data_IF_940723867287
#
_entry.id   IF_940723867287
#
_cell.length_a   1.000
_cell.length_b   1.000
_cell.length_c   1.000
_cell.angle_alpha   90.00
_cell.angle_beta   90.00
_cell.angle_gamma   90.00
#
_symmetry.space_group_name_H-M   'P 1'
#
loop_
_entity.id
_entity.type
_entity.pdbx_description
1 polymer ?
#
# COMPACT_ATOMS: atom_id res chain seq x y z
N UNK A 1 -13.81 15.82 19.81
CA UNK A 1 -14.32 15.27 18.66
C UNK A 1 -14.94 14.26 19.46
N UNK A 2 -16.17 13.83 19.38
CA UNK A 2 -16.68 12.99 20.79
C UNK A 2 -16.82 11.39 20.22
N UNK A 3 -16.32 11.07 21.38
CA UNK A 3 -16.04 9.25 21.97
C UNK A 3 -17.33 8.36 21.72
N UNK A 4 -18.68 9.23 21.95
CA UNK A 4 -19.32 8.13 21.45
C UNK A 4 -19.38 8.10 19.48
N UNK A 5 -19.51 8.60 18.94
CA UNK A 5 -18.96 8.41 17.76
C UNK A 5 -18.06 7.59 16.99
N UNK A 6 -16.89 7.72 17.71
CA UNK A 6 -16.04 6.70 17.66
C UNK A 6 -16.34 5.23 17.86
N UNK A 7 -16.96 5.11 18.69
CA UNK A 7 -17.41 3.99 19.48
C UNK A 7 -18.93 3.25 18.56
N UNK A 8 -19.36 4.06 18.26
CA UNK A 8 -20.79 3.58 17.19
C UNK A 8 -20.12 3.29 15.36
N UNK A 9 -19.09 3.92 14.92
CA UNK A 9 -18.15 3.35 13.93
C UNK A 9 -17.23 1.68 13.59
N UNK A 10 -16.98 2.18 15.38
CA UNK A 10 -16.23 0.64 15.65
C UNK A 10 -17.25 -0.92 15.87
N UNK A 11 -18.51 -0.19 16.56
CA UNK A 11 -19.70 -1.69 16.30
C UNK A 11 -19.99 -1.95 14.98
N UNK A 12 -20.30 -0.86 14.46
CA UNK A 12 -21.10 -0.93 12.96
C UNK A 12 -19.91 -1.95 12.07
N UNK A 13 -18.55 -1.64 12.44
CA UNK A 13 -17.28 -2.53 11.57
C UNK A 13 -17.14 -4.23 12.37
N UNK A 14 -17.65 -3.91 13.95
CA UNK A 14 -17.60 -5.12 14.03
C UNK A 14 -19.01 -5.90 13.84
N UNK A 15 -20.16 -5.41 13.62
CA UNK A 15 -21.41 -6.19 13.29
C UNK A 15 -21.45 -6.37 11.81
N UNK A 16 -20.72 -5.91 11.26
CA UNK A 16 -20.62 -6.73 9.07
C UNK A 16 -19.94 -7.58 9.70
N UNK A 17 -18.82 -7.97 10.15
CA UNK A 17 -17.61 -8.72 10.50
C UNK A 17 -18.41 -10.06 11.01
N UNK A 18 -19.30 -9.83 11.49
CA UNK A 18 -19.81 -11.39 12.66
C UNK A 18 -21.22 -11.72 11.28
N UNK A 19 -22.08 -10.51 10.63
CA UNK A 19 -22.60 -10.96 9.63
C UNK A 19 -22.68 -11.85 8.15
N UNK A 20 -21.33 -11.43 8.23
CA UNK A 20 -20.39 -11.83 6.96
C UNK A 20 -19.68 -13.59 7.21
N UNK A 21 -19.68 -14.21 8.73
CA UNK A 21 -19.38 -15.29 8.60
C UNK A 21 -20.45 -16.73 8.60
N UNK A 22 -21.76 -16.18 8.51
CA UNK A 22 -22.51 -17.67 8.31
C UNK A 22 -22.65 -17.89 6.45
N UNK A 23 -22.00 -17.18 6.08
CA UNK A 23 -22.39 -17.27 4.50
C UNK A 23 -21.13 -18.07 3.91
N UNK A 24 -20.06 -17.91 4.62
CA UNK A 24 -18.66 -18.31 4.54
C UNK A 24 -18.95 -19.91 4.52
N UNK A 25 -19.15 -20.45 5.71
CA UNK A 25 -19.66 -21.37 6.25
C UNK A 25 -20.45 -22.74 5.99
N UNK A 26 -21.10 -22.15 4.90
CA UNK A 26 -22.20 -22.94 3.78
C UNK A 26 -21.90 -23.14 2.64
N UNK A 27 -20.22 -22.65 1.81
CA UNK A 27 -19.60 -22.51 0.93
C UNK A 27 -18.49 -23.73 0.73
N UNK A 28 -18.88 -25.31 1.45
CA UNK A 28 -18.04 -25.99 1.76
C UNK A 28 -18.28 -27.00 1.07
N UNK A 29 -19.09 -26.81 0.13
CA UNK A 29 -19.36 -28.05 -0.62
C UNK A 29 -18.60 -27.75 -2.15
N UNK A 30 -18.02 -28.79 -2.46
CA UNK A 30 -17.39 -29.69 -3.89
C UNK A 30 -17.57 -28.98 -5.11
N UNK A 31 -16.16 -28.14 -4.90
CA UNK A 31 -15.82 -28.18 -5.97
C UNK A 31 -13.67 -28.32 -6.35
N UNK A 32 -13.79 -29.67 -6.29
CA UNK A 32 -12.36 -30.35 -6.31
C UNK A 32 -11.44 -30.55 -7.36
N UNK A 33 -12.53 -29.54 -9.02
CA UNK A 33 -11.88 -29.83 -10.06
C UNK A 33 -11.17 -28.84 -11.11
N UNK A 34 -11.13 -27.68 -11.24
CA UNK A 34 -10.19 -27.18 -12.30
C UNK A 34 -9.18 -26.21 -11.54
N UNK A 35 -9.02 -25.69 -10.19
CA UNK A 35 -8.17 -24.99 -10.07
C UNK A 35 -6.41 -25.45 -9.45
N UNK A 36 -7.04 -26.36 -9.31
CA UNK A 36 -5.87 -27.53 -8.16
C UNK A 36 -4.57 -27.49 -9.10
N UNK A 37 -4.27 -27.14 -10.31
CA UNK A 37 -2.94 -27.44 -11.09
C UNK A 37 -2.41 -26.36 -10.60
N UNK A 38 -2.30 -25.26 -10.37
CA UNK A 38 -1.41 -24.21 -10.45
C UNK A 38 -0.46 -24.13 -8.84
N UNK A 39 0.54 -24.77 -8.98
CA UNK A 39 1.63 -24.91 -8.13
C UNK A 39 2.26 -23.66 -7.42
N UNK A 40 2.17 -22.26 -8.45
CA UNK A 40 2.48 -21.08 -8.20
C UNK A 40 1.00 -20.04 -8.65
N UNK A 41 0.96 -19.50 -7.99
CA UNK A 41 0.37 -18.24 -7.98
C UNK A 41 1.25 -16.72 -7.81
N UNK A 42 0.52 -15.85 -8.85
CA UNK A 42 1.15 -14.36 -8.73
C UNK A 42 0.15 -13.31 -8.10
N UNK A 43 -0.03 -12.82 -7.72
CA UNK A 43 -0.65 -11.88 -7.37
C UNK A 43 -0.07 -9.99 -7.56
N UNK A 44 -0.95 -9.07 -8.22
CA UNK A 44 -0.70 -8.05 -8.32
C UNK A 44 -1.69 -6.54 -8.19
N UNK A 45 -1.16 -5.83 -7.46
CA UNK A 45 -2.49 -4.90 -6.53
C UNK A 45 -2.09 -3.19 -5.79
N UNK A 46 -2.75 -2.77 -6.48
CA UNK A 46 -2.97 -1.50 -5.82
C UNK A 46 -3.63 -1.29 -4.60
N UNK A 47 -2.30 -0.43 -3.49
CA UNK A 47 -2.75 -0.31 -2.36
C UNK A 47 -2.81 1.59 -1.63
N UNK A 48 -3.73 1.70 -1.14
CA UNK A 48 -3.99 2.75 0.20
C UNK A 48 -3.72 2.49 1.69
N UNK A 49 -2.74 2.88 1.88
CA UNK A 49 -2.21 3.38 2.95
C UNK A 49 -2.67 4.05 3.87
N UNK A 50 -3.35 3.83 4.58
CA UNK A 50 -3.44 4.31 6.44
C UNK A 50 -2.09 4.34 7.68
N UNK A 51 -1.43 5.41 7.92
CA UNK A 51 -0.66 5.82 8.65
C UNK A 51 -1.35 5.49 10.17
N UNK A 52 -0.35 4.74 11.03
CA UNK A 52 -1.43 4.49 12.33
C UNK A 52 -0.20 5.18 13.43
N UNK A 53 -0.63 6.03 14.69
CA UNK A 53 0.51 6.66 15.70
C UNK A 53 1.63 5.63 15.64
N UNK A 54 2.85 5.99 15.79
CA UNK A 54 3.39 7.17 15.87
C UNK A 54 3.35 7.84 14.58
N UNK A 55 3.22 7.15 13.48
CA UNK A 55 3.64 7.23 12.22
C UNK A 55 2.12 8.64 11.54
N UNK A 56 1.31 8.43 12.26
CA UNK A 56 0.29 8.83 11.64
C UNK A 56 -0.22 10.60 11.88
N UNK A 57 1.36 10.88 13.04
CA UNK A 57 1.10 12.31 13.29
C UNK A 57 1.85 13.00 12.33
N UNK A 58 2.61 12.66 11.45
CA UNK A 58 3.96 13.36 10.43
C UNK A 58 3.43 12.94 9.41
N UNK A 59 2.76 11.72 8.58
CA UNK A 59 2.26 11.28 7.74
C UNK A 59 0.95 11.37 6.80
N UNK A 60 0.72 11.82 6.15
CA UNK A 60 -1.04 11.75 5.60
C UNK A 60 -0.94 10.43 4.46
N UNK A 61 -2.49 9.74 4.70
CA UNK A 61 -2.48 8.77 3.57
C UNK A 61 -1.91 8.42 2.46
N UNK A 62 -1.49 7.29 1.81
CA UNK A 62 -0.27 7.18 0.92
C UNK A 62 -1.03 5.90 0.40
N UNK A 63 -0.45 6.16 -1.28
CA UNK A 63 -0.97 5.07 -1.92
C UNK A 63 0.38 4.52 -2.50
N UNK A 64 0.11 3.17 -3.43
CA UNK A 64 1.16 2.40 -3.84
C UNK A 64 0.86 1.31 -4.47
N UNK A 65 2.05 0.34 -4.63
CA UNK A 65 1.47 -1.27 -5.11
C UNK A 65 1.80 -2.54 -4.59
N UNK A 66 1.15 -3.73 -4.74
CA UNK A 66 1.76 -5.01 -4.07
C UNK A 66 2.00 -5.66 -5.32
N UNK A 67 3.27 -6.80 -5.87
CA UNK A 67 3.53 -8.20 -5.89
C UNK A 67 4.07 -8.54 -5.78
N UNK A 68 3.53 -10.07 -5.69
CA UNK A 68 4.12 -11.34 -5.32
C UNK A 68 3.91 -12.24 -5.76
N UNK A 69 4.83 -13.35 -5.77
CA UNK A 69 4.45 -14.81 -5.96
C UNK A 69 4.78 -15.80 -4.84
N UNK A 70 3.95 -17.02 -5.29
CA UNK A 70 4.01 -17.72 -3.84
C UNK A 70 3.59 -19.02 -4.54
N UNK A 71 3.94 -20.30 -3.70
CA UNK A 71 3.82 -21.63 -3.81
C UNK A 71 2.15 -22.20 -2.87
N UNK A 72 2.25 -23.12 -3.64
CA UNK A 72 0.54 -23.66 -3.39
C UNK A 72 0.38 -24.55 -3.01
N UNK A 73 1.09 -25.20 -1.29
CA UNK A 73 1.15 -26.95 -1.18
C UNK A 73 -0.21 -27.55 -0.85
N UNK A 74 -1.12 -26.71 -1.11
CA UNK A 74 -2.77 -27.49 -0.72
C UNK A 74 -3.73 -26.40 -1.79
N UNK A 75 -5.07 -26.77 -1.75
CA UNK A 75 -5.94 -25.77 -2.27
C UNK A 75 -6.13 -24.63 -1.30
N UNK A 76 -5.95 -24.91 0.00
CA UNK A 76 -6.03 -23.76 1.41
C UNK A 76 -4.20 -23.16 1.88
N UNK A 77 -3.75 -24.00 1.88
CA UNK A 77 -2.29 -23.03 2.11
C UNK A 77 -1.24 -22.66 1.03
N UNK A 78 -0.63 -21.72 1.19
CA UNK A 78 0.49 -21.03 0.58
C UNK A 78 1.53 -19.93 1.16
N UNK A 79 2.79 -20.18 0.63
CA UNK A 79 3.61 -19.27 1.33
C UNK A 79 3.43 -18.36 -0.48
N UNK A 80 3.68 -17.48 0.39
CA UNK A 80 3.98 -16.20 -0.93
C UNK A 80 5.09 -14.97 -0.61
N UNK A 81 5.57 -14.83 -1.04
CA UNK A 81 6.90 -13.71 -1.19
C UNK A 81 6.19 -12.36 -2.02
N UNK A 82 6.07 -11.31 -1.39
CA UNK A 82 5.83 -10.13 -1.67
C UNK A 82 6.94 -8.95 -1.82
N UNK A 83 6.59 -7.87 -2.56
CA UNK A 83 7.19 -6.93 -2.92
C UNK A 83 5.79 -5.85 -2.76
N UNK A 84 6.11 -4.57 -1.50
CA UNK A 84 5.31 -3.36 -1.60
C UNK A 84 5.98 -2.41 -1.47
N UNK A 85 5.25 -1.35 -2.33
CA UNK A 85 6.53 0.41 -2.46
C UNK A 85 4.57 0.91 -2.40
N UNK A 86 5.38 2.04 -1.06
CA UNK A 86 4.26 3.33 -0.65
C UNK A 86 4.82 4.42 -0.93
N UNK A 87 3.79 5.25 -1.40
CA UNK A 87 4.51 6.81 -1.34
C UNK A 87 3.98 7.59 0.02
N UNK A 88 4.43 8.16 0.95
CA UNK A 88 3.78 8.77 2.10
C UNK A 88 3.67 10.20 1.86
N UNK A 89 3.10 11.00 2.05
CA UNK A 89 2.99 12.46 1.87
C UNK A 89 3.03 13.13 3.49
N UNK A 90 3.80 13.93 3.80
CA UNK A 90 4.64 14.20 5.15
C UNK A 90 2.65 15.58 5.79
N UNK A 91 2.69 15.74 6.38
CA UNK A 91 1.72 16.46 6.49
C UNK A 91 1.66 17.68 7.05
N UNK A 92 0.92 18.68 6.70
CA UNK A 92 1.10 20.37 6.45
C UNK A 92 2.03 20.89 7.72
N UNK A 93 1.40 20.08 9.09
CA UNK A 93 2.10 20.30 10.77
C UNK A 93 3.70 20.62 10.10
N UNK A 94 4.11 19.26 9.82
CA UNK A 94 5.99 19.06 9.62
C UNK A 94 6.70 19.88 8.30
N UNK A 95 5.51 20.15 7.53
CA UNK A 95 6.62 21.05 6.36
C UNK A 95 5.79 22.46 6.94
N UNK A 96 5.29 23.27 7.66
CA UNK A 96 4.98 24.48 8.00
C UNK A 96 6.09 24.92 8.62
N UNK A 97 7.05 25.02 9.75
CA UNK A 97 7.98 25.36 10.18
C UNK A 97 9.04 25.49 9.66
N UNK A 98 9.72 24.16 8.72
CA UNK A 98 10.00 23.98 7.40
C UNK A 98 10.02 25.48 6.45
N UNK A 99 8.92 25.98 6.00
CA UNK A 99 8.87 26.95 5.49
C UNK A 99 8.91 27.90 5.82
N UNK A 100 8.68 28.25 6.96
CA UNK A 100 8.78 29.68 8.06
C UNK A 100 10.19 29.91 8.02
N UNK A 101 11.04 28.82 8.39
CA UNK A 101 12.60 28.53 8.87
C UNK A 101 13.48 29.09 7.85
N UNK A 102 12.84 28.27 6.28
CA UNK A 102 13.39 28.86 5.46
C UNK A 102 12.51 30.29 4.25
N UNK A 103 12.03 30.63 4.85
CA UNK A 103 11.17 31.97 4.17
C UNK A 103 10.63 31.70 2.98
N UNK A 104 10.21 30.68 2.74
CA UNK A 104 9.65 29.68 1.07
C UNK A 104 8.75 29.00 1.34
N UNK A 105 7.54 29.19 0.39
CA UNK A 105 6.10 28.00 0.49
C UNK A 105 6.75 26.59 -0.56
N UNK A 106 7.31 27.11 -1.32
CA UNK A 106 8.00 25.92 -2.08
C UNK A 106 9.02 24.77 -1.40
N UNK A 107 8.68 24.31 -0.33
CA UNK A 107 9.02 22.99 0.12
C UNK A 107 8.52 22.01 -0.02
N UNK A 108 8.48 20.71 -0.26
CA UNK A 108 7.64 19.62 -0.80
C UNK A 108 8.51 17.96 0.11
N UNK A 109 7.65 17.55 0.75
CA UNK A 109 8.29 16.25 1.03
C UNK A 109 7.59 15.32 0.37
N UNK A 110 8.48 14.11 0.92
CA UNK A 110 8.20 12.66 0.29
C UNK A 110 8.53 11.69 1.05
N UNK A 111 8.16 10.47 1.74
CA UNK A 111 8.40 9.15 1.93
C UNK A 111 8.15 7.97 1.06
N UNK A 112 9.38 7.40 1.18
CA UNK A 112 8.89 6.37 0.32
C UNK A 112 8.92 4.68 1.47
N UNK A 113 8.36 4.09 1.28
CA UNK A 113 8.36 2.89 2.07
C UNK A 113 8.32 1.36 1.08
N UNK A 114 9.25 0.74 1.64
CA UNK A 114 9.80 -0.76 0.84
C UNK A 114 9.40 -1.55 1.62
N UNK A 115 8.68 -3.08 1.26
CA UNK A 115 8.74 -3.90 2.34
C UNK A 115 8.78 -5.05 1.63
N UNK A 116 9.41 -5.92 1.49
CA UNK A 116 9.90 -7.72 1.27
C UNK A 116 9.36 -8.28 2.04
N UNK A 117 8.92 -9.14 1.96
CA UNK A 117 7.87 -10.34 3.17
C UNK A 117 7.71 -11.31 2.40
N UNK A 118 7.95 -12.39 3.48
CA UNK A 118 7.86 -13.72 3.08
C UNK A 118 6.34 -14.15 3.91
N UNK A 119 5.02 -14.57 3.60
CA UNK A 119 4.55 -14.54 4.36
C UNK A 119 3.15 -15.95 3.94
N UNK A 120 2.98 -16.28 5.21
CA UNK A 120 1.92 -18.02 4.87
C UNK A 120 0.19 -17.25 5.16
N UNK A 121 -0.53 -18.07 3.72
CA UNK A 121 -1.68 -17.54 3.57
C UNK A 121 -2.38 -18.76 3.97
N UNK A 122 -3.50 -18.73 4.91
CA UNK A 122 -4.68 -19.69 4.92
C UNK A 122 -5.79 -19.38 3.84
N UNK A 123 -6.53 -19.93 2.92
CA UNK A 123 -7.46 -19.70 2.45
C UNK A 123 -8.41 -20.55 2.56
N UNK A 124 -9.56 -19.80 2.58
CA UNK A 124 -11.36 -20.49 2.68
C UNK A 124 -11.63 -20.09 0.78
N UNK A 125 -11.57 -21.56 0.27
CA UNK A 125 -12.28 -21.21 -1.07
C UNK A 125 -13.71 -21.82 -1.29
N UNK A 126 -14.33 -20.40 -1.63
CA UNK A 126 -15.69 -20.78 -2.09
C UNK A 126 -15.80 -21.01 -3.42
N UNK A 127 -17.13 -21.71 -4.30
CA UNK A 127 -17.29 -21.45 -5.29
C UNK A 127 -17.46 -20.18 -6.53
N UNK A 128 -17.70 -19.09 -5.62
CA UNK A 128 -16.92 -17.80 -5.88
C UNK A 128 -16.52 -16.96 -5.53
N UNK A 129 -16.91 -16.60 -3.89
CA UNK A 129 -16.25 -16.29 -2.82
C UNK A 129 -14.93 -16.74 -2.06
N UNK A 130 -14.28 -16.75 -1.80
CA UNK A 130 -13.29 -16.97 -1.10
C UNK A 130 -12.81 -15.83 0.49
N UNK A 131 -12.20 -16.02 1.63
CA UNK A 131 -11.55 -15.42 2.34
C UNK A 131 -10.13 -16.11 2.84
N UNK A 132 -9.74 -15.48 2.84
CA UNK A 132 -8.06 -15.65 3.41
C UNK A 132 -7.62 -15.10 4.55
N UNK A 133 -6.74 -15.79 5.59
CA UNK A 133 -5.63 -15.11 6.42
C UNK A 133 -4.30 -14.92 5.95
N UNK A 134 -3.70 -13.91 6.12
CA UNK A 134 -2.40 -13.76 5.84
C UNK A 134 -1.56 -13.42 7.04
N UNK A 135 -0.32 -13.93 7.16
CA UNK A 135 0.57 -13.34 8.26
C UNK A 135 1.92 -13.76 7.77
N UNK A 136 3.19 -13.10 8.28
CA UNK A 136 4.59 -13.00 7.82
C UNK A 136 5.57 -11.79 8.30
N UNK A 137 6.74 -12.07 7.65
CA UNK A 137 7.85 -10.82 8.43
C UNK A 137 8.71 -10.81 6.80
N UNK A 138 9.42 -9.77 7.05
CA UNK A 138 10.41 -9.08 6.32
C UNK A 138 11.00 -7.93 6.39
N UNK A 139 12.02 -7.55 5.52
CA UNK A 139 12.66 -6.16 5.73
C UNK A 139 11.39 -5.46 5.32
N UNK A 140 11.48 -4.22 5.71
CA UNK A 140 11.31 -2.49 5.34
C UNK A 140 12.51 -1.56 5.40
N UNK A 141 12.39 -1.01 4.41
CA UNK A 141 13.33 0.32 4.23
C UNK A 141 12.19 1.10 3.86
N UNK A 142 12.31 2.28 4.70
CA UNK A 142 11.90 3.39 4.29
C UNK A 142 13.14 4.86 4.04
N UNK A 143 12.70 5.24 2.99
CA UNK A 143 13.06 7.01 2.74
C UNK A 143 12.22 8.10 3.16
N UNK A 144 13.16 9.01 3.57
CA UNK A 144 12.20 10.58 3.57
C UNK A 144 12.83 11.44 2.69
N UNK A 145 12.32 12.38 1.85
CA UNK A 145 13.28 12.91 1.24
C UNK A 145 12.34 14.46 1.53
N UNK A 146 13.39 15.53 1.69
CA UNK A 146 12.96 16.91 1.40
C UNK A 146 13.42 17.71 0.82
N UNK A 147 12.73 18.48 -0.41
CA UNK A 147 13.23 18.96 -1.36
C UNK A 147 12.42 20.72 -1.04
N UNK A 148 13.21 21.64 -1.66
CA UNK A 148 13.17 23.04 -1.92
C UNK A 148 13.10 23.41 -3.70
N UNK A 149 12.21 23.76 -4.21
CA UNK A 149 12.09 24.26 -5.32
C UNK A 149 12.19 25.60 -5.46
N UNK A 150 13.54 25.79 -6.30
CA UNK A 150 14.10 26.87 -6.77
C UNK A 150 14.61 27.19 -8.18
N UNK A 151 13.44 29.04 -8.43
CA UNK A 151 13.90 29.19 -9.70
C UNK A 151 15.04 29.67 -10.15
N UNK A 152 15.66 28.93 -11.16
CA UNK A 152 17.30 29.09 -11.35
C UNK A 152 17.40 30.08 -12.22
N UNK A 153 16.31 30.56 -13.16
CA UNK A 153 16.28 31.04 -14.37
C UNK A 153 14.92 31.43 -14.78
N UNK A 154 15.56 32.37 -15.79
CA UNK A 154 14.26 32.31 -17.01
C UNK A 154 14.70 31.48 -18.38
N UNK A 155 14.76 30.34 -18.96
CA UNK A 155 14.74 29.76 -20.01
C UNK A 155 13.58 29.67 -21.08
N UNK A 156 13.53 29.55 -22.00
CA UNK A 156 12.97 28.51 -22.70
C UNK A 156 12.57 27.35 -22.33
N UNK A 157 11.39 27.03 -22.22
CA UNK A 157 11.02 25.67 -21.75
C UNK A 157 10.19 25.14 -23.12
N UNK A 158 10.59 23.96 -23.73
CA UNK A 158 10.60 23.40 -24.49
C UNK A 158 8.99 22.18 -24.29
N UNK A 159 7.72 21.76 -24.48
CA UNK A 159 7.42 21.15 -24.05
C UNK A 159 6.68 20.16 -25.57
N UNK A 160 7.09 18.78 -25.32
CA UNK A 160 6.22 18.09 -26.54
C UNK A 160 5.07 18.16 -26.85
N UNK A 161 4.76 18.44 -28.03
CA UNK A 161 3.52 18.69 -28.85
C UNK A 161 2.85 17.30 -28.60
N UNK A 162 1.52 16.96 -28.90
CA UNK A 162 1.40 15.85 -28.87
C UNK A 162 1.22 14.89 -30.06
N UNK A 163 2.35 15.44 -31.47
CA UNK A 163 2.17 15.37 -32.78
C UNK A 163 3.49 14.45 -32.93
N UNK A 164 4.02 13.80 -31.64
CA UNK A 164 5.33 12.86 -32.03
C UNK A 164 6.93 13.85 -32.12
N UNK A 165 6.74 14.97 -32.87
CA UNK A 165 7.54 15.16 -33.13
C UNK A 165 8.20 16.83 -32.99
N UNK A 166 7.00 17.44 -32.62
CA UNK A 166 6.96 19.05 -32.14
C UNK A 166 7.08 19.32 -30.98
N UNK A 167 7.58 20.33 -30.73
CA UNK A 167 8.21 21.15 -29.18
C UNK A 167 7.10 22.05 -29.26
N UNK A 168 6.24 22.42 -28.48
CA UNK A 168 6.12 23.88 -28.03
C UNK A 168 7.03 24.47 -26.87
N UNK A 169 7.62 25.66 -27.69
CA UNK A 169 8.50 26.37 -26.80
C UNK A 169 8.15 27.39 -26.26
N UNK A 170 7.85 28.04 -24.80
CA UNK A 170 7.51 29.06 -24.26
C UNK A 170 8.33 29.42 -23.14
N UNK A 171 8.57 30.62 -22.97
CA UNK A 171 9.59 31.15 -22.13
C UNK A 171 8.85 31.25 -20.84
N UNK A 172 9.49 30.65 -19.53
CA UNK A 172 9.10 29.98 -18.46
C UNK A 172 10.01 30.16 -17.87
N UNK A 173 9.64 29.99 -16.44
CA UNK A 173 10.90 29.96 -15.03
C UNK A 173 11.20 28.76 -15.12
N UNK A 174 12.44 28.13 -14.92
CA UNK A 174 13.27 27.01 -14.87
C UNK A 174 13.18 26.82 -13.54
N UNK A 175 12.89 26.13 -12.92
CA UNK A 175 12.57 25.52 -11.39
C UNK A 175 13.68 24.53 -11.04
N UNK A 176 14.16 24.65 -10.36
CA UNK A 176 15.49 22.81 -9.77
C UNK A 176 15.21 22.52 -8.50
N UNK A 177 14.77 21.48 -8.52
CA UNK A 177 14.72 20.81 -7.19
C UNK A 177 15.89 20.49 -5.85
N UNK A 178 16.34 21.31 -5.20
CA UNK A 178 17.58 21.19 -4.17
C UNK A 178 16.85 20.35 -2.98
N UNK A 179 17.45 19.44 -3.11
CA UNK A 179 17.58 18.30 -1.64
C UNK A 179 18.27 18.74 -0.77
N UNK A 180 17.18 19.24 0.09
CA UNK A 180 17.56 19.88 1.33
C UNK A 180 18.01 19.09 2.64
N UNK A 181 17.04 17.81 2.53
CA UNK A 181 17.66 16.75 3.90
C UNK A 181 17.20 15.63 2.82
N UNK A 182 17.72 14.26 3.01
CA UNK A 182 17.24 12.97 2.46
C UNK A 182 17.76 12.09 4.45
N UNK A 183 17.22 10.97 4.62
CA UNK A 183 17.02 9.73 5.73
C UNK A 183 16.44 8.78 4.98
N UNK A 184 17.08 7.49 4.89
CA UNK A 184 16.86 6.39 5.14
C UNK A 184 17.30 5.25 6.47
N UNK A 185 16.09 4.32 6.35
CA UNK A 185 15.69 3.11 7.29
C UNK A 185 15.56 1.92 7.23
N UNK A 186 16.63 1.18 7.46
CA UNK A 186 15.88 -0.18 7.13
C UNK A 186 15.40 -0.52 8.85
N UNK A 187 14.27 -1.92 8.77
CA UNK A 187 13.97 -2.71 9.99
C UNK A 187 13.71 -3.88 9.28
N UNK A 188 13.70 -4.92 10.43
CA UNK A 188 12.65 -6.16 10.31
C UNK A 188 11.43 -5.88 11.35
N UNK A 189 10.62 -6.76 10.09
CA UNK A 189 8.98 -6.44 10.50
C UNK A 189 8.31 -7.52 10.48
N UNK A 190 6.94 -7.54 10.74
CA UNK A 190 6.07 -8.33 10.94
C UNK A 190 4.77 -7.71 10.49
N UNK A 191 3.96 -8.56 9.47
CA UNK A 191 2.89 -8.45 9.19
C UNK A 191 2.05 -9.40 9.45
N UNK A 192 0.42 -8.83 9.17
CA UNK A 192 -0.99 -9.77 9.22
C UNK A 192 -2.08 -9.00 8.94
N UNK A 193 -2.85 -10.07 8.57
CA UNK A 193 -4.24 -9.18 8.15
C UNK A 193 -5.02 -10.48 7.09
N UNK A 194 -5.90 -10.28 6.54
CA UNK A 194 -6.95 -10.72 6.08
C UNK A 194 -7.54 -9.90 4.47
N UNK A 195 -8.51 -11.06 3.63
CA UNK A 195 -8.54 -10.59 2.58
C UNK A 195 -9.92 -11.39 1.83
N UNK A 196 -10.46 -10.84 0.92
CA UNK A 196 -11.43 -11.40 0.07
C UNK A 196 -11.53 -11.77 -0.64
N UNK A 197 -11.41 -13.36 -1.88
CA UNK A 197 -11.17 -12.98 -2.95
C UNK A 197 -12.58 -13.41 -3.76
N UNK A 198 -13.08 -12.83 -5.01
CA UNK A 198 -13.94 -12.96 -5.70
C UNK A 198 -13.79 -13.73 -7.21
N UNK A 199 -13.97 -14.98 -7.38
CA UNK A 199 -13.76 -15.29 -8.89
C UNK A 199 -14.69 -14.87 -10.11
N UNK A 200 -13.15 -14.65 -11.24
CA UNK A 200 -13.90 -14.02 -12.59
C UNK A 200 -14.52 -15.22 -13.16
N UNK A 201 -15.29 -15.22 -14.54
CA UNK A 201 -15.86 -16.13 -15.07
C UNK A 201 -14.41 -16.80 -15.22
N UNK A 202 -13.16 -16.33 -15.95
CA UNK A 202 -12.23 -17.28 -15.92
C UNK A 202 -11.85 -18.02 -14.64
N UNK A 203 -11.35 -18.87 -15.25
CA UNK A 203 -11.16 -20.26 -13.95
C UNK A 203 -9.36 -19.56 -13.48
N UNK A 204 -8.93 -18.78 -14.26
CA UNK A 204 -7.45 -18.24 -13.71
C UNK A 204 -7.19 -17.21 -12.35
N UNK A 205 -7.99 -16.22 -12.87
CA UNK A 205 -8.48 -15.29 -12.11
C UNK A 205 -9.37 -14.99 -11.25
N UNK A 206 -8.69 -14.18 -10.35
CA UNK A 206 -9.42 -13.95 -8.77
C UNK A 206 -9.21 -12.38 -8.63
N UNK A 207 -9.96 -11.58 -8.34
CA UNK A 207 -9.75 -10.59 -7.64
C UNK A 207 -9.94 -10.46 -6.30
N UNK A 208 -9.25 -9.38 -5.66
CA UNK A 208 -8.90 -9.42 -3.99
C UNK A 208 -9.31 -8.28 -3.54
N UNK A 209 -9.45 -8.52 -2.37
CA UNK A 209 -9.22 -7.15 -1.61
C UNK A 209 -8.70 -7.28 -0.32
N UNK A 210 -7.96 -6.74 0.39
CA UNK A 210 -6.86 -7.27 1.71
C UNK A 210 -6.80 -5.57 2.46
N UNK A 211 -6.95 -6.52 3.61
CA UNK A 211 -6.52 -5.38 4.72
C UNK A 211 -5.39 -6.15 5.81
N UNK A 212 -4.08 -5.34 5.53
CA UNK A 212 -3.15 -5.99 5.90
C UNK A 212 -2.08 -4.60 7.44
N UNK A 213 -2.07 -5.09 8.45
CA UNK A 213 -1.64 -4.35 9.36
C UNK A 213 0.26 -4.66 9.47
N UNK A 214 0.97 -3.70 8.75
CA UNK A 214 2.34 -3.75 8.90
C UNK A 214 2.83 -3.43 10.24
N UNK A 215 4.62 -3.75 10.91
CA UNK A 215 4.72 -3.44 11.98
C UNK A 215 6.46 -3.39 11.98
N UNK A 216 7.53 -2.63 11.82
CA UNK A 216 8.45 -2.70 11.60
C UNK A 216 9.11 -1.43 12.76
N UNK A 217 9.88 -2.15 14.00
CA UNK A 217 10.23 -1.45 14.88
C UNK A 217 11.34 -0.74 14.38
N UNK A 218 11.77 0.29 14.65
CA UNK A 218 12.67 1.68 14.50
C UNK A 218 13.38 2.18 16.04
N UNK A 219 14.33 3.04 15.73
CA UNK A 219 15.36 3.25 16.84
C UNK A 219 14.31 4.69 17.74
N UNK A 220 14.31 5.55 16.45
CA UNK A 220 12.84 6.63 16.47
C UNK A 220 11.44 6.68 16.56
N UNK A 221 11.29 6.13 15.12
CA UNK A 221 9.96 6.16 15.36
C UNK A 221 9.29 4.75 14.46
N UNK A 222 8.55 4.03 15.07
CA UNK A 222 8.10 2.56 14.23
C UNK A 222 7.08 2.92 13.29
N UNK A 223 7.58 1.92 12.32
CA UNK A 223 6.65 2.51 11.04
C UNK A 223 5.57 1.08 11.08
N UNK A 224 3.94 1.59 11.33
CA UNK A 224 2.68 1.35 11.22
C UNK A 224 2.05 1.71 10.34
N UNK A 225 1.67 0.77 9.20
CA UNK A 225 0.46 0.74 8.55
C UNK A 225 -0.49 0.42 8.25
N UNK A 226 -1.59 0.36 7.69
CA UNK A 226 -2.91 -0.72 7.34
C UNK A 226 -2.75 -0.33 5.67
N UNK A 227 -1.76 -0.95 4.84
CA UNK A 227 -2.48 -0.87 2.96
C UNK A 227 -4.13 -1.45 3.14
N UNK A 228 -4.63 -0.76 2.39
CA UNK A 228 -6.00 -1.34 1.80
C UNK A 228 -5.45 -2.03 0.53
N UNK A 229 -5.54 -3.07 0.16
CA UNK A 229 -4.71 -3.88 -1.25
C UNK A 229 -5.97 -4.30 -1.97
N UNK A 230 -6.31 -3.35 -3.35
CA UNK A 230 -7.01 -3.99 -4.28
C UNK A 230 -6.20 -4.85 -5.35
N UNK A 231 -6.33 -5.88 -5.82
CA UNK A 231 -5.63 -6.35 -7.24
C UNK A 231 -6.52 -7.73 -7.06
N UNK A 232 -5.48 -8.42 -8.45
CA UNK A 232 -5.96 -9.44 -9.10
C UNK A 232 -4.91 -10.43 -8.97
N UNK A 233 -5.61 -11.71 -8.80
CA UNK A 233 -4.43 -13.27 -8.43
C UNK A 233 -4.57 -13.92 -9.76
N UNK A 234 -3.77 -14.65 -10.11
CA UNK A 234 -3.58 -15.87 -11.15
C UNK A 234 -2.65 -16.76 -10.78
#
# INVERSE_FOLDING_TARGET
MNKARLKARTLVFLAFLVFALPYALHAQDHDQDLDENSKINTNLGFALSAPLNPLAQNTNFGWGFEVGAGYNFSSRHAIVGEFLWNRLQPTQEVLTPIRVALNTANVNGHGNLYAWTANYRYELRGRSLGAYVIAGGGFYYRNAHLSKSVTTGVSASCTPAWLWWGFVCSSGQVSSDQTLASSGSGAFGVNGGMGFTVKVDEPRYRFYVEARYHYAPNSRVNTQLIPITIGIRF
#
